data_IF_365585840747
#
_entry.id   IF_365585840747
#
_cell.length_a   1.000
_cell.length_b   1.000
_cell.length_c   1.000
_cell.angle_alpha   90.00
_cell.angle_beta   90.00
_cell.angle_gamma   90.00
#
_symmetry.space_group_name_H-M   'P 1'
#
loop_
_entity.id
_entity.type
_entity.pdbx_description
1 polymer ?
#
# COMPACT_ATOMS: atom_id res chain seq x y z
N UNK A 1 17.18 -15.82 -14.63
CA UNK A 1 16.19 -14.85 -13.66
C UNK A 1 14.76 -14.53 -14.73
N UNK A 2 15.23 -14.07 -15.59
CA UNK A 2 14.40 -13.31 -17.23
C UNK A 2 13.45 -14.32 -17.50
N UNK A 3 13.90 -15.25 -17.60
CA UNK A 3 12.76 -16.42 -18.52
C UNK A 3 11.58 -16.91 -17.11
N UNK A 4 12.08 -17.66 -15.81
CA UNK A 4 11.24 -17.37 -14.79
C UNK A 4 10.48 -16.07 -14.56
N UNK A 5 10.82 -14.79 -14.24
CA UNK A 5 9.93 -13.54 -15.10
C UNK A 5 8.81 -13.60 -16.05
N UNK A 6 9.34 -14.19 -16.86
CA UNK A 6 8.02 -14.11 -18.22
C UNK A 6 7.03 -14.93 -17.80
N UNK A 7 7.48 -16.05 -17.34
CA UNK A 7 6.81 -17.62 -17.02
C UNK A 7 5.51 -16.99 -16.15
N UNK A 8 6.19 -16.51 -14.84
CA UNK A 8 5.59 -16.05 -13.35
C UNK A 8 4.39 -14.95 -14.06
N UNK A 9 4.69 -13.87 -15.19
CA UNK A 9 4.14 -12.73 -15.46
C UNK A 9 2.96 -13.62 -16.52
N UNK A 10 3.06 -14.51 -17.62
CA UNK A 10 2.50 -14.44 -17.74
C UNK A 10 1.04 -15.61 -16.99
N UNK A 11 1.11 -16.25 -15.88
CA UNK A 11 0.38 -16.72 -15.02
C UNK A 11 -0.17 -15.63 -14.46
N UNK A 12 0.35 -14.43 -13.97
CA UNK A 12 -0.66 -13.55 -13.03
C UNK A 12 -1.59 -13.14 -14.01
N UNK A 13 -1.12 -12.99 -15.36
CA UNK A 13 -1.75 -11.96 -16.02
C UNK A 13 -3.31 -12.98 -16.61
N UNK A 14 -3.46 -13.99 -15.57
CA UNK A 14 -4.39 -14.68 -16.09
C UNK A 14 -5.02 -14.99 -15.25
N UNK A 15 -4.25 -14.54 -14.20
CA UNK A 15 -5.52 -14.62 -12.24
C UNK A 15 -6.72 -13.73 -12.54
N UNK A 16 -7.70 -14.19 -12.13
CA UNK A 16 -8.98 -13.22 -12.37
C UNK A 16 -8.93 -12.76 -11.47
N UNK A 17 -8.68 -12.79 -9.71
CA UNK A 17 -8.50 -12.42 -9.03
C UNK A 17 -7.92 -10.88 -8.88
N UNK A 18 -6.86 -11.14 -10.07
CA UNK A 18 -6.09 -9.28 -9.82
C UNK A 18 -6.79 -8.64 -10.66
N UNK A 19 -7.80 -8.85 -12.02
CA UNK A 19 -8.43 -8.12 -12.91
C UNK A 19 -9.14 -7.45 -11.88
N UNK A 20 -10.42 -8.74 -11.16
CA UNK A 20 -11.14 -8.50 -10.68
C UNK A 20 -10.72 -7.57 -9.14
N UNK A 21 -9.79 -7.34 -8.39
CA UNK A 21 -9.61 -6.57 -7.59
C UNK A 21 -9.22 -5.07 -8.35
N UNK A 22 -8.31 -4.88 -9.24
CA UNK A 22 -8.13 -3.86 -10.26
C UNK A 22 -9.41 -3.20 -10.15
N UNK A 23 -10.27 -3.52 -10.92
CA UNK A 23 -11.88 -3.09 -11.23
C UNK A 23 -12.23 -2.75 -9.93
N UNK A 24 -12.18 -3.68 -8.81
CA UNK A 24 -13.07 -2.76 -7.79
C UNK A 24 -12.29 -1.83 -7.36
N UNK A 25 -11.33 -1.46 -7.24
CA UNK A 25 -10.40 0.00 -7.15
C UNK A 25 -11.17 0.77 -7.99
N UNK A 26 -10.88 0.78 -9.39
CA UNK A 26 -11.16 1.77 -10.32
C UNK A 26 -12.87 2.56 -10.13
N UNK A 27 -13.46 1.26 -9.68
CA UNK A 27 -15.20 1.26 -9.65
C UNK A 27 -15.45 2.05 -8.80
N UNK A 28 -14.53 2.07 -7.56
CA UNK A 28 -14.85 2.90 -6.01
C UNK A 28 -14.21 4.32 -6.19
N UNK A 29 -12.89 4.20 -6.85
CA UNK A 29 -13.02 5.84 -7.10
C UNK A 29 -14.20 6.34 -8.29
N UNK A 30 -14.97 5.63 -8.78
CA UNK A 30 -15.56 6.65 -9.82
C UNK A 30 -17.25 6.20 -8.78
N UNK A 31 -17.22 5.72 -8.44
CA UNK A 31 -18.15 5.84 -7.27
C UNK A 31 -18.34 6.91 -6.51
N UNK A 32 -17.50 6.84 -5.72
CA UNK A 32 -17.20 8.10 -4.44
C UNK A 32 -17.15 9.39 -5.33
N UNK A 33 -16.40 9.98 -7.22
CA UNK A 33 -16.50 10.95 -7.14
C UNK A 33 -18.01 11.05 -8.17
N UNK A 34 -18.54 10.10 -8.42
CA UNK A 34 -20.58 10.17 -8.70
C UNK A 34 -21.33 10.59 -7.59
N UNK A 35 -20.60 9.91 -6.41
CA UNK A 35 -21.98 10.10 -5.15
C UNK A 35 -21.55 11.74 -4.78
N UNK A 36 -20.22 11.92 -5.10
CA UNK A 36 -19.98 13.89 -4.38
C UNK A 36 -20.81 14.77 -5.33
N UNK A 37 -20.82 14.20 -7.00
CA UNK A 37 -21.00 14.91 -7.68
C UNK A 37 -22.64 15.16 -8.07
N UNK A 38 -23.28 14.07 -7.46
CA UNK A 38 -24.73 14.21 -7.31
C UNK A 38 -25.17 14.11 -6.08
N UNK A 39 -24.01 14.78 -5.10
CA UNK A 39 -24.43 15.75 -3.85
C UNK A 39 -24.74 17.31 -4.31
N UNK A 40 -23.44 17.34 -5.38
CA UNK A 40 -23.37 18.94 -5.58
C UNK A 40 -24.63 19.04 -6.37
N UNK A 41 -25.37 18.59 -7.25
CA UNK A 41 -26.47 18.78 -8.28
C UNK A 41 -27.84 18.59 -7.29
N UNK A 42 -28.24 17.96 -6.21
CA UNK A 42 -28.89 18.15 -5.14
C UNK A 42 -28.82 19.13 -4.43
N UNK A 43 -27.57 19.81 -3.65
CA UNK A 43 -27.75 20.87 -2.96
C UNK A 43 -26.10 21.42 -3.65
N UNK A 44 -26.08 22.41 -3.97
CA UNK A 44 -25.38 23.40 -4.48
C UNK A 44 -24.71 23.75 -3.52
N UNK A 45 -24.68 24.04 -2.20
CA UNK A 45 -23.96 24.14 -1.22
C UNK A 45 -23.23 23.35 -0.29
N UNK A 46 -23.34 22.11 -0.46
CA UNK A 46 -22.74 21.11 -0.43
C UNK A 46 -21.50 21.01 0.27
N UNK A 47 -21.28 21.07 1.27
CA UNK A 47 -19.48 21.46 1.26
C UNK A 47 -18.41 20.27 1.58
N UNK A 48 -19.10 19.03 1.04
CA UNK A 48 -18.20 17.83 0.55
C UNK A 48 -17.64 17.76 -1.14
N UNK A 49 -18.45 18.66 -1.71
CA UNK A 49 -18.37 18.46 -3.21
C UNK A 49 -16.92 19.11 -3.71
N UNK A 50 -15.87 18.84 -3.00
CA UNK A 50 -14.62 19.61 -3.29
C UNK A 50 -13.29 18.78 -3.71
N UNK A 51 -12.85 19.37 -4.97
CA UNK A 51 -11.47 18.16 -4.63
C UNK A 51 -10.77 17.69 -3.82
N UNK A 52 -10.36 18.18 -2.63
CA UNK A 52 -9.44 18.18 -1.69
C UNK A 52 -10.41 17.17 -0.82
N UNK A 53 -11.91 17.20 -0.71
CA UNK A 53 -12.37 16.31 0.63
C UNK A 53 -12.31 14.81 -0.48
N UNK A 54 -12.41 14.74 -1.94
CA UNK A 54 -12.21 13.55 -2.41
C UNK A 54 -11.04 12.94 -2.61
N UNK A 55 -9.72 13.69 -2.61
CA UNK A 55 -8.32 13.18 -2.28
C UNK A 55 -8.26 12.96 -1.27
N UNK A 56 -8.87 13.56 0.06
CA UNK A 56 -8.38 13.06 1.48
C UNK A 56 -8.79 11.83 1.77
N UNK A 57 -9.43 11.10 1.06
CA UNK A 57 -10.46 9.89 1.16
C UNK A 57 -9.53 8.46 0.61
N UNK A 58 -8.31 9.02 -0.16
CA UNK A 58 -6.87 8.24 -0.65
C UNK A 58 -6.34 8.11 0.81
N UNK A 59 -5.74 9.25 0.72
CA UNK A 59 -4.59 9.93 1.85
C UNK A 59 -5.33 9.11 3.58
N UNK A 60 -6.41 9.50 3.67
CA UNK A 60 -7.17 8.95 5.07
C UNK A 60 -7.22 7.61 4.87
N UNK A 61 -7.24 7.07 3.98
CA UNK A 61 -7.63 5.67 2.82
C UNK A 61 -6.03 4.77 3.67
N UNK A 62 -5.31 5.08 3.72
CA UNK A 62 -4.13 4.28 3.43
C UNK A 62 -4.11 2.83 4.18
N UNK A 63 -4.96 2.40 5.57
CA UNK A 63 -5.24 1.38 5.92
C UNK A 63 -5.70 0.39 4.34
N UNK A 64 -6.84 1.18 4.13
CA UNK A 64 -7.56 0.34 2.76
C UNK A 64 -6.42 0.08 1.60
N UNK A 65 -5.69 1.03 1.22
CA UNK A 65 -4.49 1.00 0.63
C UNK A 65 -3.40 -0.06 0.98
N UNK A 66 -3.30 -0.68 2.40
CA UNK A 66 -2.83 -1.16 3.11
C UNK A 66 -3.21 -3.12 2.54
N UNK A 67 -4.70 -2.98 2.63
CA UNK A 67 -5.44 -4.30 2.43
C UNK A 67 -5.38 -4.22 1.36
N UNK A 68 -6.03 -3.14 -0.27
CA UNK A 68 -5.53 -4.05 -1.63
C UNK A 68 -4.26 -4.33 -1.57
N UNK A 69 -2.95 -3.92 -1.37
CA UNK A 69 -1.69 -4.15 -1.07
C UNK A 69 -1.36 -5.91 -1.23
N UNK A 70 -2.12 -6.40 -0.09
CA UNK A 70 -2.40 -7.83 0.41
C UNK A 70 -2.85 -8.48 -0.78
N UNK A 71 -3.61 -8.04 -1.45
CA UNK A 71 -4.56 -8.78 -2.30
C UNK A 71 -4.29 -8.86 -3.32
N UNK A 72 -3.05 -8.06 -3.76
CA UNK A 72 -2.58 -7.65 -4.92
C UNK A 72 -1.05 -9.22 -4.85
N UNK A 73 -0.50 -8.89 -3.51
CA UNK A 73 0.63 -9.81 -2.96
C UNK A 73 -0.27 -11.34 -3.13
N UNK A 74 -1.37 -11.85 -2.65
CA UNK A 74 -1.81 -12.90 -2.55
C UNK A 74 -2.41 -13.23 -3.83
N UNK A 75 -2.17 -12.45 -4.80
CA UNK A 75 -2.75 -13.40 -6.01
C UNK A 75 -1.88 -14.11 -7.15
N UNK A 76 -0.72 -13.83 -6.44
CA UNK A 76 0.55 -14.64 -7.16
C UNK A 76 1.27 -15.63 -6.24
N UNK A 77 0.96 -15.03 -4.93
CA UNK A 77 1.82 -15.92 -3.57
C UNK A 77 0.70 -16.75 -2.90
N UNK A 78 -0.31 -17.15 -3.33
CA UNK A 78 -1.66 -17.76 -2.07
C UNK A 78 -1.72 -18.98 -2.55
N UNK A 79 -1.80 -19.68 -3.25
CA UNK A 79 -1.96 -21.29 -3.63
C UNK A 79 -0.64 -22.27 -4.06
N UNK A 80 0.43 -21.57 -4.26
CA UNK A 80 1.86 -22.24 -5.42
C UNK A 80 2.81 -22.67 -5.10
N UNK A 81 2.22 -23.92 -3.70
CA UNK A 81 3.30 -24.55 -3.17
C UNK A 81 3.74 -25.49 -4.15
N UNK A 82 2.92 -26.46 -4.38
CA UNK A 82 3.83 -27.33 -5.51
C UNK A 82 4.24 -26.93 -6.54
N UNK A 83 4.04 -25.16 -7.42
CA UNK A 83 4.38 -25.03 -8.10
C UNK A 83 6.33 -24.25 -7.49
N UNK A 84 6.03 -24.34 -6.43
CA UNK A 84 7.13 -23.30 -5.89
C UNK A 84 8.27 -25.05 -5.90
N UNK A 85 8.22 -26.22 -5.18
CA UNK A 85 8.66 -27.18 -5.33
C UNK A 85 9.08 -27.29 -6.60
N UNK A 86 8.42 -27.60 -7.29
CA UNK A 86 8.60 -28.13 -9.11
C UNK A 86 10.07 -27.14 -9.51
N UNK A 87 9.52 -25.96 -8.85
CA UNK A 87 10.61 -24.65 -9.76
C UNK A 87 11.99 -24.81 -8.81
N UNK A 88 12.38 -25.41 -7.81
CA UNK A 88 13.06 -25.46 -6.87
C UNK A 88 13.89 -26.85 -7.73
N UNK A 89 13.12 -27.85 -8.14
CA UNK A 89 13.41 -29.07 -8.58
C UNK A 89 14.45 -28.65 -9.77
N UNK A 90 13.80 -27.89 -10.50
CA UNK A 90 14.06 -27.82 -11.67
C UNK A 90 15.55 -26.53 -11.94
N UNK A 91 16.06 -26.21 -11.07
CA UNK A 91 17.14 -25.44 -10.51
C UNK A 91 17.08 -23.94 -10.55
N UNK A 92 16.06 -23.69 -10.41
CA UNK A 92 15.69 -22.38 -10.12
C UNK A 92 15.61 -22.08 -8.67
N UNK A 93 16.71 -20.90 -8.57
CA UNK A 93 17.01 -20.22 -6.94
C UNK A 93 16.42 -20.00 -6.14
N UNK A 94 15.88 -20.21 -5.32
CA UNK A 94 14.97 -19.22 -4.47
C UNK A 94 15.17 -17.95 -4.18
N UNK A 95 16.30 -17.63 -4.36
CA UNK A 95 16.69 -15.57 -4.17
C UNK A 95 15.94 -15.02 -5.63
N UNK A 96 16.03 -16.10 -6.65
CA UNK A 96 15.59 -15.73 -8.18
C UNK A 96 13.56 -15.92 -7.86
N UNK A 97 13.21 -16.92 -7.29
CA UNK A 97 11.92 -16.94 -6.73
C UNK A 97 11.64 -16.18 -6.45
N UNK A 98 12.10 -15.17 -5.20
CA UNK A 98 11.47 -14.41 -4.38
C UNK A 98 11.27 -12.98 -4.60
N UNK A 99 12.50 -12.68 -5.49
CA UNK A 99 12.76 -11.14 -6.38
C UNK A 99 11.70 -11.72 -7.34
N UNK A 100 11.49 -12.04 -8.07
CA UNK A 100 10.54 -12.68 -9.40
C UNK A 100 9.04 -12.09 -8.92
N UNK A 101 8.65 -12.77 -8.20
CA UNK A 101 7.27 -12.61 -7.23
C UNK A 101 7.17 -11.27 -7.26
N UNK A 102 8.14 -10.48 -5.78
CA UNK A 102 8.15 -9.45 -5.48
C UNK A 102 7.71 -8.22 -6.46
N UNK A 103 8.85 -8.22 -7.71
CA UNK A 103 8.89 -7.12 -8.69
C UNK A 103 7.31 -6.99 -9.60
N UNK A 104 7.02 -8.53 -9.67
CA UNK A 104 5.75 -8.66 -10.72
C UNK A 104 4.09 -8.32 -9.68
N UNK A 105 3.92 -8.53 -8.47
CA UNK A 105 3.59 -8.08 -7.81
C UNK A 105 3.20 -7.06 -7.25
N UNK A 106 4.65 -5.76 -7.37
CA UNK A 106 4.47 -4.79 -6.89
C UNK A 106 4.05 -4.08 -7.90
N UNK A 107 4.74 -4.31 -8.87
CA UNK A 107 4.73 -3.73 -10.01
C UNK A 107 3.62 -3.89 -10.89
N UNK A 108 2.27 -4.31 -10.76
CA UNK A 108 0.96 -4.11 -11.11
C UNK A 108 0.42 -3.61 -10.17
N UNK A 109 1.18 -3.95 -8.86
CA UNK A 109 0.38 -2.80 -7.97
C UNK A 109 0.57 -1.25 -8.44
N UNK A 110 1.82 -0.71 -8.27
CA UNK A 110 2.11 0.06 -8.43
C UNK A 110 1.18 0.75 -9.82
N UNK A 111 1.08 0.25 -10.99
CA UNK A 111 0.31 0.58 -12.07
C UNK A 111 -0.43 0.40 -12.19
N UNK A 112 -1.11 -0.13 -11.45
CA UNK A 112 -2.87 -0.02 -11.03
C UNK A 112 -3.06 1.35 -10.13
N UNK A 113 -2.02 1.33 -9.22
CA UNK A 113 -2.11 2.75 -8.25
C UNK A 113 -2.07 3.85 -9.05
N UNK A 114 -0.82 4.08 -10.47
CA UNK A 114 -0.57 5.37 -11.40
C UNK A 114 -2.51 5.18 -11.63
N UNK A 115 -3.02 4.22 -12.49
CA UNK A 115 -3.78 4.45 -13.47
C UNK A 115 -5.51 4.90 -12.44
N UNK A 116 -5.31 4.55 -11.14
CA UNK A 116 -6.19 5.14 -9.84
C UNK A 116 -5.99 6.59 -9.58
N UNK A 117 -4.45 7.15 -9.46
CA UNK A 117 -3.97 8.62 -9.32
C UNK A 117 -4.68 9.27 -10.63
N UNK A 118 -4.37 8.70 -11.67
CA UNK A 118 -4.55 9.91 -13.02
C UNK A 118 -6.47 9.73 -13.14
N UNK A 119 -7.27 8.87 -12.94
CA UNK A 119 -8.65 8.59 -12.92
C UNK A 119 -9.14 9.37 -11.37
N UNK A 120 -8.24 9.74 -10.87
CA UNK A 120 -8.83 10.33 -9.43
C UNK A 120 -8.34 11.89 -9.72
N UNK A 121 -7.50 12.51 -10.48
CA UNK A 121 -7.27 13.76 -10.86
C UNK A 121 -8.23 14.26 -12.06
N UNK A 122 -8.74 13.36 -12.91
CA UNK A 122 -9.44 13.44 -14.10
C UNK A 122 -10.60 13.48 -13.72
N UNK A 123 -11.09 12.74 -12.98
CA UNK A 123 -12.46 12.99 -12.07
C UNK A 123 -13.17 14.23 -10.96
N UNK A 124 -12.01 14.72 -10.82
CA UNK A 124 -11.85 15.41 -9.40
C UNK A 124 -12.04 16.68 -10.26
N UNK A 125 -10.55 16.84 -10.79
CA UNK A 125 -11.16 18.41 -11.83
C UNK A 125 -11.87 18.66 -12.58
N UNK A 126 -12.47 17.70 -13.25
CA UNK A 126 -13.85 17.68 -13.93
C UNK A 126 -15.06 18.14 -13.07
N UNK A 127 -14.98 17.33 -12.31
CA UNK A 127 -16.92 16.74 -11.74
C UNK A 127 -16.60 18.00 -10.31
N UNK A 128 -15.69 17.83 -9.85
CA UNK A 128 -15.71 18.58 -8.89
C UNK A 128 -15.33 20.12 -8.51
N UNK A 129 -15.99 20.62 -7.05
CA UNK A 129 -14.95 22.20 -7.37
C UNK A 129 -13.61 22.30 -7.14
N UNK A 130 -12.80 22.84 -7.53
CA UNK A 130 -11.20 22.93 -7.36
C UNK A 130 -11.32 24.45 -6.49
N UNK A 131 -9.83 24.01 -5.86
CA UNK A 131 -9.59 24.99 -5.37
C UNK A 131 -8.05 25.16 -6.10
N UNK A 132 -7.87 24.70 -6.88
CA UNK A 132 -6.56 25.32 -7.71
C UNK A 132 -5.05 24.50 -7.53
N UNK A 133 -4.74 24.55 -6.08
CA UNK A 133 -3.54 24.05 -5.32
C UNK A 133 -3.88 22.38 -4.79
N UNK A 134 -4.91 21.66 -5.11
CA UNK A 134 -5.43 20.43 -4.56
C UNK A 134 -4.50 19.33 -5.26
N UNK A 135 -4.15 19.49 -6.94
CA UNK A 135 -3.69 18.31 -6.89
C UNK A 135 -1.95 18.22 -6.56
N UNK A 136 -1.45 19.66 -6.58
CA UNK A 136 -0.07 20.04 -5.84
C UNK A 136 0.39 19.15 -4.94
N UNK A 137 -0.84 19.36 -3.69
CA UNK A 137 -1.00 19.25 -2.21
C UNK A 137 -1.16 17.37 -2.30
N UNK A 138 -1.63 16.80 -3.00
CA UNK A 138 -2.07 15.76 -2.98
C UNK A 138 -0.85 14.69 -3.76
N UNK A 139 0.16 15.36 -4.66
CA UNK A 139 0.80 14.63 -4.92
C UNK A 139 1.90 14.47 -4.23
N UNK A 140 1.97 15.50 -3.44
CA UNK A 140 2.92 16.13 -2.52
C UNK A 140 2.84 14.41 -1.03
N UNK A 141 1.45 14.82 -0.90
CA UNK A 141 0.98 13.95 0.03
C UNK A 141 1.59 12.35 -0.41
N UNK A 142 0.93 11.91 -1.47
CA UNK A 142 1.24 10.55 -1.88
C UNK A 142 2.87 9.90 -1.91
N UNK A 143 3.78 10.83 -2.55
CA UNK A 143 5.18 11.00 -2.13
C UNK A 143 5.34 10.67 -0.62
N UNK A 144 5.25 11.38 0.40
CA UNK A 144 4.91 10.87 1.23
C UNK A 144 4.87 9.80 1.64
N UNK A 145 3.81 9.14 1.48
CA UNK A 145 3.05 7.79 2.02
C UNK A 145 3.20 6.64 1.08
N UNK A 146 4.15 7.38 0.37
CA UNK A 146 4.76 6.20 -0.82
C UNK A 146 5.78 5.35 -0.23
N UNK A 147 6.58 5.59 0.61
CA UNK A 147 7.79 4.80 1.43
C UNK A 147 7.27 3.97 2.76
N UNK A 148 6.36 4.38 3.52
CA UNK A 148 5.21 3.41 4.43
C UNK A 148 4.68 2.36 3.58
N UNK A 149 3.98 2.83 2.78
CA UNK A 149 2.83 1.55 1.52
C UNK A 149 4.16 1.07 0.76
N UNK A 150 5.15 1.26 0.56
CA UNK A 150 5.90 0.00 0.07
C UNK A 150 6.96 -0.63 1.21
N UNK A 151 6.86 -0.44 2.30
CA UNK A 151 7.47 -1.11 3.11
C UNK A 151 6.51 -2.00 3.83
N UNK A 152 5.12 -1.75 4.04
CA UNK A 152 4.03 -2.72 4.41
C UNK A 152 3.80 -3.56 3.11
N UNK A 153 3.94 -3.42 1.96
CA UNK A 153 4.22 -4.69 0.80
C UNK A 153 5.16 -5.47 0.80
N UNK A 154 6.73 -4.89 1.03
CA UNK A 154 7.58 -5.78 1.16
C UNK A 154 7.35 -6.80 2.41
N UNK A 155 6.74 -6.38 3.85
CA UNK A 155 6.37 -6.88 5.38
C UNK A 155 5.50 -8.26 4.47
N UNK A 156 4.48 -7.67 3.79
CA UNK A 156 3.19 -9.28 3.60
C UNK A 156 4.14 -9.93 2.66
N UNK A 157 4.78 -9.38 1.39
CA UNK A 157 5.56 -10.53 0.86
C UNK A 157 6.73 -11.18 1.80
N UNK A 158 7.57 -10.59 2.37
CA UNK A 158 8.48 -11.49 3.17
C UNK A 158 7.37 -12.18 3.87
N UNK A 159 6.81 -12.20 4.84
CA UNK A 159 5.60 -12.84 5.69
C UNK A 159 5.39 -14.15 4.59
N UNK A 160 4.70 -13.66 3.51
CA UNK A 160 3.58 -14.88 2.79
C UNK A 160 5.06 -15.98 1.99
N UNK A 161 5.88 -15.29 1.69
CA UNK A 161 7.29 -15.72 1.46
C UNK A 161 7.65 -17.05 2.33
N UNK A 162 7.55 -16.57 3.33
CA UNK A 162 8.24 -17.82 4.43
C UNK A 162 6.96 -18.53 4.75
N UNK A 163 5.80 -18.42 4.02
CA UNK A 163 4.58 -19.41 4.48
C UNK A 163 3.64 -18.64 5.71
N UNK A 164 3.77 -17.91 6.25
CA UNK A 164 3.30 -17.29 7.46
C UNK A 164 1.44 -17.32 7.41
N UNK A 165 0.67 -17.76 8.00
CA UNK A 165 -1.19 -17.96 7.76
C UNK A 165 -1.03 -16.34 7.35
N UNK A 166 -1.89 -16.38 5.89
CA UNK A 166 -2.86 -15.23 5.98
C UNK A 166 -3.34 -14.31 7.15
N UNK A 167 -3.78 -15.04 7.84
CA UNK A 167 -4.64 -14.19 9.32
C UNK A 167 -3.44 -13.73 9.77
N UNK A 168 -2.50 -14.11 10.35
CA UNK A 168 -0.99 -13.42 11.22
C UNK A 168 -0.57 -12.06 9.94
N UNK A 169 -0.39 -12.51 8.73
CA UNK A 169 -0.28 -11.18 7.93
C UNK A 169 -1.06 -10.17 8.21
N UNK A 170 -2.33 -10.23 8.18
CA UNK A 170 -3.21 -9.07 8.42
C UNK A 170 -3.30 -8.54 9.52
N UNK A 171 -2.76 -9.49 10.66
CA UNK A 171 -2.87 -9.17 12.13
C UNK A 171 -1.75 -8.38 12.47
N UNK A 172 -0.62 -8.48 12.06
CA UNK A 172 0.99 -7.86 11.64
C UNK A 172 0.78 -6.69 10.77
N UNK A 173 -0.37 -6.21 9.88
CA UNK A 173 -0.52 -4.97 9.26
C UNK A 173 -1.13 -4.37 10.05
N UNK A 174 -2.22 -4.97 10.45
CA UNK A 174 -2.53 -3.70 11.69
C UNK A 174 -2.01 -3.04 12.27
N UNK A 175 -1.28 -4.06 13.72
CA UNK A 175 -0.57 -3.71 14.67
C UNK A 175 0.55 -2.73 14.03
N UNK A 176 0.96 -3.52 13.21
CA UNK A 176 2.35 -2.34 12.65
C UNK A 176 2.20 -0.98 11.93
N UNK A 177 1.23 -1.15 10.88
CA UNK A 177 0.72 0.32 10.29
C UNK A 177 -0.27 0.94 10.71
N UNK A 178 -1.05 0.10 11.62
CA UNK A 178 -2.72 1.26 12.04
C UNK A 178 -2.56 1.33 13.20
N UNK A 179 -2.05 0.73 14.38
CA UNK A 179 -2.53 0.68 15.28
C UNK A 179 -0.66 0.85 16.24
N UNK A 180 0.10 1.29 15.72
CA UNK A 180 1.43 1.25 16.63
C UNK A 180 1.76 2.07 17.20
N UNK A 181 1.29 3.75 16.98
CA UNK A 181 1.54 4.73 17.61
C UNK A 181 0.59 4.72 18.73
N UNK A 182 -0.48 4.21 18.69
CA UNK A 182 -1.23 4.39 19.58
C UNK A 182 -0.83 3.72 20.69
N UNK A 183 -0.71 2.36 20.55
CA UNK A 183 0.06 1.56 21.02
C UNK A 183 1.61 2.11 22.16
N UNK A 184 2.52 2.72 21.42
CA UNK A 184 3.55 3.21 21.91
C UNK A 184 2.96 4.26 22.77
N UNK A 185 2.28 4.87 22.06
CA UNK A 185 1.61 6.41 23.37
C UNK A 185 1.33 5.84 24.68
N UNK A 186 0.54 4.61 24.42
CA UNK A 186 0.43 4.12 26.21
C UNK A 186 1.29 3.56 26.49
N UNK A 187 1.82 2.44 25.66
CA UNK A 187 3.39 1.97 27.11
C UNK A 187 4.36 2.94 27.23
N UNK A 188 4.74 3.54 26.38
CA UNK A 188 5.70 5.04 26.55
C UNK A 188 5.14 6.02 27.45
N UNK A 189 3.63 6.19 27.89
CA UNK A 189 3.30 7.61 28.74
C UNK A 189 4.24 7.62 29.92
N UNK A 190 4.55 6.56 30.49
CA UNK A 190 5.33 6.79 32.28
C UNK A 190 7.26 7.10 31.80
N UNK A 191 7.37 6.79 30.22
CA UNK A 191 8.48 7.29 30.44
C UNK A 191 9.08 8.68 29.31
N UNK A 192 9.00 9.67 29.79
CA UNK A 192 9.23 10.80 28.82
C UNK A 192 10.34 10.98 28.00
N UNK A 193 11.32 10.44 28.60
CA UNK A 193 12.94 10.53 27.34
C UNK A 193 12.63 10.02 25.98
N UNK A 194 11.52 8.53 26.06
CA UNK A 194 11.63 7.76 25.08
C UNK A 194 10.05 8.08 24.07
N UNK A 195 9.52 9.33 24.86
CA UNK A 195 7.97 9.07 24.87
C UNK A 195 8.12 9.82 22.93
N UNK A 196 9.02 10.38 22.76
CA UNK A 196 8.83 10.96 21.03
C UNK A 196 8.97 9.95 19.93
N UNK A 197 9.09 8.62 20.54
CA UNK A 197 9.19 7.34 19.46
C UNK A 197 7.88 7.65 18.93
N UNK A 198 6.63 7.73 19.35
CA UNK A 198 5.98 7.29 19.11
C UNK A 198 5.46 7.98 18.07
N UNK A 199 5.93 9.24 17.65
CA UNK A 199 5.50 9.78 16.70
C UNK A 199 6.35 9.36 15.27
N UNK A 200 7.06 8.63 15.40
CA UNK A 200 7.67 7.88 14.30
C UNK A 200 6.76 6.76 13.82
N UNK A 201 5.92 6.51 14.60
CA UNK A 201 5.42 5.41 14.26
C UNK A 201 4.11 5.71 12.84
N UNK A 202 4.28 4.56 12.14
CA UNK A 202 3.52 4.57 10.53
C UNK A 202 2.39 5.34 10.52
N UNK A 203 1.51 4.56 11.51
CA UNK A 203 -0.15 5.60 11.37
C UNK A 203 -0.18 6.54 12.06
N UNK A 204 0.47 7.83 13.24
CA UNK A 204 0.87 8.39 13.49
C UNK A 204 1.53 9.38 12.36
N UNK A 205 2.11 9.21 11.37
CA UNK A 205 2.67 9.53 10.61
C UNK A 205 1.70 9.88 9.26
N UNK A 206 1.20 8.96 8.87
CA UNK A 206 0.29 8.80 8.06
C UNK A 206 -1.00 9.71 8.23
N UNK A 207 -1.60 9.79 9.27
CA UNK A 207 -2.33 10.49 10.34
C UNK A 207 -1.80 12.40 10.04
N UNK A 208 -0.90 12.77 10.01
CA UNK A 208 -0.41 13.67 10.34
C UNK A 208 -0.68 14.43 8.64
N UNK A 209 0.10 13.36 7.57
CA UNK A 209 0.50 13.97 6.49
C UNK A 209 -1.25 14.08 6.18
N UNK A 210 -2.22 13.41 6.29
CA UNK A 210 -3.82 13.71 6.31
C UNK A 210 -4.20 15.33 6.34
N UNK A 211 -3.60 15.90 8.00
CA UNK A 211 -3.83 16.88 8.48
C UNK A 211 -3.60 18.05 7.93
N UNK A 212 -2.23 17.94 7.40
CA UNK A 212 -1.50 18.92 6.93
C UNK A 212 -1.86 19.12 5.06
N UNK A 213 -2.45 17.83 4.59
CA UNK A 213 -2.94 18.03 3.30
C UNK A 213 -4.45 18.23 3.48
N UNK A 214 -4.88 18.00 4.85
CA UNK A 214 -6.52 19.02 4.94
C UNK A 214 -5.96 20.51 5.37
N UNK A 215 -4.77 20.95 5.96
CA UNK A 215 -4.84 22.23 6.05
C UNK A 215 -3.63 23.09 5.20
N UNK A 216 -3.40 22.98 4.00
CA UNK A 216 -2.44 23.36 3.12
C UNK A 216 -1.31 23.15 3.47
N UNK A 217 -0.46 22.32 4.43
CA UNK A 217 0.64 22.44 4.98
C UNK A 217 1.30 21.72 4.68
N UNK A 218 1.07 20.97 3.69
CA UNK A 218 2.04 19.53 3.10
C UNK A 218 3.33 20.04 2.38
N UNK A 219 4.61 19.52 2.96
CA UNK A 219 5.98 19.50 2.54
C UNK A 219 6.21 18.31 2.68
N UNK A 220 7.50 17.94 2.02
CA UNK A 220 7.98 16.84 1.75
C UNK A 220 8.71 16.32 2.93
N UNK A 221 8.32 15.03 3.40
CA UNK A 221 8.57 14.89 4.80
C UNK A 221 9.52 13.74 4.84
N UNK A 222 11.12 14.13 5.14
CA UNK A 222 12.19 13.12 5.32
C UNK A 222 11.53 11.93 6.47
N UNK A 223 10.78 12.01 7.14
CA UNK A 223 10.77 11.45 8.69
C UNK A 223 9.77 10.24 7.57
N UNK A 224 9.80 10.06 6.55
CA UNK A 224 8.50 9.42 5.86
C UNK A 224 9.20 8.35 5.19
N UNK A 225 10.33 8.87 4.71
CA UNK A 225 11.03 8.15 3.77
C UNK A 225 12.37 7.42 4.68
N UNK A 226 12.74 7.94 5.61
CA UNK A 226 13.61 7.01 6.79
C UNK A 226 13.19 5.72 7.27
N UNK A 227 11.69 5.64 7.84
CA UNK A 227 11.24 5.16 8.58
C UNK A 227 10.23 3.64 7.31
N UNK A 228 9.88 4.08 5.94
CA UNK A 228 9.88 3.50 5.33
C UNK A 228 10.80 2.45 4.71
N UNK A 229 12.01 3.28 4.36
CA UNK A 229 13.21 2.62 4.59
C UNK A 229 13.86 1.82 4.80
N UNK A 230 13.74 1.95 6.55
CA UNK A 230 14.03 0.58 7.46
C UNK A 230 13.32 -0.19 7.56
N UNK A 231 11.98 -0.13 7.59
CA UNK A 231 10.90 -1.21 7.74
C UNK A 231 11.54 -1.91 6.51
N UNK A 232 11.46 -1.22 4.94
CA UNK A 232 11.44 -2.33 3.89
C UNK A 232 12.87 -2.73 3.95
N UNK A 233 14.12 -2.49 4.46
CA UNK A 233 15.33 -3.21 4.76
C UNK A 233 14.89 -4.29 5.63
N UNK A 234 14.66 -3.94 6.85
CA UNK A 234 14.22 -4.93 7.67
C UNK A 234 12.96 -6.07 7.15
N UNK A 235 12.00 -5.78 6.28
CA UNK A 235 11.17 -6.86 5.90
C UNK A 235 12.23 -7.69 5.16
N UNK A 236 12.59 -7.21 4.27
CA UNK A 236 13.40 -7.77 2.82
C UNK A 236 14.36 -8.52 3.10
N UNK A 237 15.49 -7.99 4.31
CA UNK A 237 16.50 -9.10 4.91
C UNK A 237 15.75 -9.85 5.40
N UNK A 238 14.67 -10.00 6.57
CA UNK A 238 14.09 -11.01 7.21
C UNK A 238 13.67 -12.15 6.33
N UNK A 239 12.66 -11.80 5.24
CA UNK A 239 12.14 -12.41 4.07
C UNK A 239 12.69 -13.30 3.18
N UNK A 240 13.75 -12.79 2.69
CA UNK A 240 15.55 -13.37 1.73
C UNK A 240 15.75 -14.46 3.04
N UNK A 241 16.33 -14.07 4.20
CA UNK A 241 17.09 -14.82 4.80
C UNK A 241 16.90 -16.37 5.54
N UNK A 242 15.53 -15.86 5.88
CA UNK A 242 14.24 -17.27 6.23
C UNK A 242 13.64 -17.69 4.91
N UNK A 243 13.24 -17.23 3.96
CA UNK A 243 13.37 -17.77 2.70
C UNK A 243 14.37 -18.85 2.27
N UNK A 244 15.26 -18.64 2.51
CA UNK A 244 16.72 -19.06 1.66
C UNK A 244 16.71 -20.42 2.44
N UNK A 245 16.63 -20.86 3.83
CA UNK A 245 16.31 -21.69 4.82
C UNK A 245 15.60 -22.53 4.51
N UNK A 246 13.98 -22.39 3.88
CA UNK A 246 13.04 -22.61 4.06
C UNK A 246 13.01 -23.92 4.08
N UNK A 247 12.06 -25.39 4.39
CA UNK A 247 11.95 -26.33 3.63
C UNK A 247 10.63 -26.14 3.00
N UNK A 248 10.87 -26.94 1.85
CA UNK A 248 10.27 -26.95 0.59
C UNK A 248 9.61 -28.20 0.50
N UNK A 249 8.96 -28.61 1.24
CA UNK A 249 8.13 -30.14 1.27
C UNK A 249 7.00 -29.88 0.05
#
# INVERSE_FOLDING_TARGET
MINYLKSEQYRLMRKKSLHITSAVCLLLIVAVAAVLYSSKQADPNFPYATTRFFYSNIIGGSGFIIIVSFLFNFSLTGKDTALLKNAVSFGVSRATIFWSKLILTLGYFLVVSVIGIGLMIALGETLLTSDGQSVDDFLTALVNMLPIILSAFFTMHSMKMVKVSEMYILIVMLVVFVLLGDLLRIVLRPFPTVQEVYAYAPDVLLHENLLDFMNHTVIFGYQFWIVGALLSVLALLLGVTKFAKQTIE
#
